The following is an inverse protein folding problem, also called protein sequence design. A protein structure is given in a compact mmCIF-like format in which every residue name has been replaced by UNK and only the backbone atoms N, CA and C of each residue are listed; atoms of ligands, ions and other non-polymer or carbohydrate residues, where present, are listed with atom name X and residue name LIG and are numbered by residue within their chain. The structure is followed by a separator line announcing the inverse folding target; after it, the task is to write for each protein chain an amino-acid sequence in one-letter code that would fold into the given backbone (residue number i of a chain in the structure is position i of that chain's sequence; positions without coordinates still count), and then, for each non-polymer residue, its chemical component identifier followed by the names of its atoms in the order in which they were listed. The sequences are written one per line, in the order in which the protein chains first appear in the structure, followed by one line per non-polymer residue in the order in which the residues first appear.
data_IF_561266502217
#
_entry.id   IF_561266502217
#
_cell.length_a   1.000
_cell.length_b   1.000
_cell.length_c   1.000
_cell.angle_alpha   90.00
_cell.angle_beta   90.00
_cell.angle_gamma   90.00
#
_symmetry.space_group_name_H-M   'P 1'
#
loop_
_entity.id
_entity.type
_entity.pdbx_description
1 polymer ?
#
# COMPACT_ATOMS: atom_id res chain seq x y z
N UNK A 1 7.82 -10.91 17.86
CA UNK A 1 7.93 -10.71 16.39
C UNK A 1 8.07 -11.72 15.95
N UNK A 2 7.30 -12.38 14.97
CA UNK A 2 8.19 -13.56 13.63
C UNK A 2 9.44 -12.83 13.23
N UNK A 3 10.83 -12.76 13.45
CA UNK A 3 11.67 -12.46 12.76
C UNK A 3 11.46 -13.54 11.27
N UNK A 4 10.96 -12.37 10.51
CA UNK A 4 11.22 -13.07 8.97
C UNK A 4 12.83 -13.33 8.63
N UNK A 5 13.27 -14.39 8.42
CA UNK A 5 14.87 -14.76 7.72
C UNK A 5 14.61 -13.67 6.69
N UNK A 6 15.97 -13.46 6.01
CA UNK A 6 16.00 -12.60 4.88
C UNK A 6 16.22 -13.89 3.69
N UNK A 7 15.68 -15.21 4.16
CA UNK A 7 15.98 -16.41 3.16
C UNK A 7 14.20 -16.27 2.86
N UNK A 8 13.72 -16.05 3.85
CA UNK A 8 12.15 -15.86 3.50
C UNK A 8 11.37 -15.12 2.76
N UNK A 9 12.68 -14.35 1.85
CA UNK A 9 11.45 -13.95 0.33
C UNK A 9 10.45 -14.73 0.13
N UNK A 10 8.93 -14.36 0.14
CA UNK A 10 8.42 -14.97 -0.86
C UNK A 10 8.21 -14.85 -2.24
N UNK A 11 8.43 -15.41 -3.01
CA UNK A 11 8.30 -15.97 -4.09
C UNK A 11 7.04 -15.25 -4.66
N UNK A 12 6.47 -14.26 -5.48
CA UNK A 12 5.98 -13.86 -5.69
C UNK A 12 6.52 -13.54 -7.47
N UNK A 13 5.11 -13.92 -7.91
CA UNK A 13 4.86 -14.33 -9.52
C UNK A 13 6.02 -12.79 -10.33
N UNK A 14 6.06 -12.88 -10.86
CA UNK A 14 6.98 -10.99 -11.77
C UNK A 14 5.60 -10.28 -11.78
N UNK A 15 4.52 -11.08 -12.25
CA UNK A 15 3.44 -10.31 -12.77
C UNK A 15 2.67 -9.32 -11.64
N UNK A 16 2.63 -9.87 -10.06
CA UNK A 16 2.41 -9.69 -8.98
C UNK A 16 2.84 -8.06 -8.46
N UNK A 17 4.35 -8.74 -8.67
CA UNK A 17 5.60 -7.35 -8.58
C UNK A 17 5.21 -6.19 -9.55
N UNK A 18 5.07 -6.43 -10.91
CA UNK A 18 5.10 -5.49 -11.70
C UNK A 18 3.60 -4.20 -11.23
N UNK A 19 2.40 -5.09 -11.11
CA UNK A 19 1.12 -4.32 -10.87
C UNK A 19 1.85 -3.80 -9.61
N UNK A 20 1.76 -3.89 -8.65
CA UNK A 20 2.28 -3.45 -7.19
C UNK A 20 2.82 -2.38 -7.65
N UNK A 21 4.19 -1.85 -8.46
CA UNK A 21 5.16 -1.23 -9.05
C UNK A 21 3.82 -0.23 -9.47
N UNK A 22 2.96 -1.01 -10.17
CA UNK A 22 2.18 0.64 -11.08
C UNK A 22 0.99 1.07 -9.76
N UNK A 23 0.67 0.38 -9.24
CA UNK A 23 0.01 0.87 -8.05
C UNK A 23 0.38 1.99 -6.87
N UNK A 24 1.89 1.45 -6.70
CA UNK A 24 2.77 2.07 -5.97
C UNK A 24 2.72 3.48 -6.43
N UNK A 25 3.49 3.21 -7.56
CA UNK A 25 3.63 4.63 -8.43
C UNK A 25 2.47 5.62 -8.63
N UNK A 26 1.45 4.87 -8.86
CA UNK A 26 0.18 5.84 -8.93
C UNK A 26 -0.20 6.67 -7.36
N UNK A 27 0.25 5.78 -6.14
CA UNK A 27 -0.36 6.21 -4.91
C UNK A 27 0.51 7.47 -5.15
N UNK A 28 1.89 7.21 -5.50
CA UNK A 28 3.21 8.65 -5.32
C UNK A 28 2.59 9.71 -6.35
N UNK A 29 2.06 9.49 -7.37
CA UNK A 29 1.49 10.80 -8.07
C UNK A 29 0.43 11.00 -7.35
N UNK A 30 -0.65 10.31 -6.98
CA UNK A 30 -1.86 11.18 -6.10
C UNK A 30 -1.22 12.41 -5.01
N UNK A 31 -0.38 11.98 -3.92
CA UNK A 31 0.01 12.28 -3.27
C UNK A 31 1.24 13.45 -3.74
N UNK A 32 0.80 13.63 -5.12
CA UNK A 32 1.69 14.73 -5.76
C UNK A 32 3.32 14.66 -6.37
N UNK A 33 3.46 13.69 -6.02
CA UNK A 33 4.60 13.19 -7.19
C UNK A 33 6.19 13.44 -6.39
N UNK A 34 7.31 12.53 -6.74
CA UNK A 34 8.50 12.65 -6.37
C UNK A 34 9.07 13.43 -6.01
N UNK A 35 8.33 14.69 -5.98
CA UNK A 35 8.97 16.27 -5.73
C UNK A 35 8.40 16.25 -4.35
N UNK A 36 7.36 16.37 -3.94
CA UNK A 36 6.61 16.22 -2.48
C UNK A 36 7.32 15.17 -1.61
N UNK A 37 8.00 14.00 -2.43
CA UNK A 37 8.32 12.87 -0.91
C UNK A 37 9.27 13.74 -0.42
N UNK A 38 10.41 14.42 -1.78
CA UNK A 38 11.68 15.36 -1.35
C UNK A 38 11.35 16.43 0.05
N UNK A 39 10.67 16.74 -0.14
CA UNK A 39 9.50 17.66 1.08
C UNK A 39 9.40 17.28 2.11
N UNK A 40 8.98 16.18 2.24
CA UNK A 40 8.60 15.60 3.62
C UNK A 40 9.32 14.34 4.16
N UNK A 41 10.59 14.34 3.24
CA UNK A 41 12.34 14.04 3.78
C UNK A 41 12.29 12.62 4.91
N UNK A 42 10.97 12.16 5.87
CA UNK A 42 11.25 11.12 6.59
C UNK A 42 10.06 10.46 5.99
N UNK A 43 10.21 9.28 4.87
CA UNK A 43 9.47 8.75 4.18
C UNK A 43 9.14 7.28 5.32
N UNK A 44 9.36 7.60 6.77
CA UNK A 44 9.22 6.55 7.17
C UNK A 44 7.72 5.35 6.81
N UNK A 45 6.73 6.06 6.01
CA UNK A 45 5.35 5.42 5.78
C UNK A 45 5.47 4.99 4.28
N UNK A 46 6.31 4.76 3.60
CA UNK A 46 6.58 3.82 2.48
C UNK A 46 6.48 2.28 2.47
N UNK A 47 7.45 1.51 3.54
CA UNK A 47 7.36 0.73 4.08
C UNK A 47 5.50 0.13 4.09
N UNK A 48 5.23 0.68 4.60
CA UNK A 48 3.31 0.52 4.97
C UNK A 48 2.69 1.15 3.96
N UNK A 49 3.28 1.62 3.07
CA UNK A 49 2.24 1.93 1.58
C UNK A 49 2.32 1.16 0.70
N UNK A 50 3.80 -0.02 0.44
CA UNK A 50 4.06 -0.67 -0.34
C UNK A 50 3.53 -2.05 0.21
N UNK A 51 3.44 -2.36 1.51
CA UNK A 51 2.59 -3.17 2.10
C UNK A 51 0.90 -3.47 1.56
N UNK A 52 0.73 -2.30 1.76
CA UNK A 52 -0.78 -1.72 1.30
C UNK A 52 -1.38 -2.41 0.09
N UNK A 53 0.01 -1.81 -0.91
CA UNK A 53 -0.15 -2.06 -2.55
C UNK A 53 -0.21 -3.70 -2.74
N UNK A 54 0.59 -4.57 -2.17
CA UNK A 54 0.87 -5.79 -1.94
C UNK A 54 -0.47 -6.47 -1.71
N UNK A 55 -1.27 -5.65 -0.06
CA UNK A 55 -2.07 -6.66 0.38
C UNK A 55 -3.57 -6.47 -0.86
N UNK A 56 -3.56 -5.21 -1.34
CA UNK A 56 -4.71 -4.48 -2.64
C UNK A 56 -4.72 -5.71 -3.72
N UNK A 57 -3.58 -5.49 -4.57
CA UNK A 57 -2.94 -6.19 -5.93
C UNK A 57 -3.35 -7.76 -5.34
N UNK A 58 -3.18 -8.43 -4.13
CA UNK A 58 -3.56 -9.68 -3.82
C UNK A 58 -4.80 -10.23 -3.84
N UNK A 59 -5.66 -9.23 -3.22
CA UNK A 59 -7.30 -9.00 -2.79
C UNK A 59 -7.95 -9.01 -4.03
N UNK A 60 -7.97 -8.12 -5.08
CA UNK A 60 -8.54 -7.80 -5.99
C UNK A 60 -8.40 -8.03 -7.14
N UNK A 61 -7.66 -8.66 -8.00
CA UNK A 61 -6.32 -9.18 -8.58
C UNK A 61 -6.08 -10.49 -8.63
N UNK A 62 -5.87 -10.95 -7.48
CA UNK A 62 -5.60 -12.30 -7.41
C UNK A 62 -6.39 -12.87 -6.37
N UNK A 63 -7.70 -12.87 -6.30
CA UNK A 63 -8.64 -13.18 -4.85
C UNK A 63 -8.18 -13.61 -3.65
N UNK A 64 -6.84 -13.67 -3.26
CA UNK A 64 -6.43 -13.81 -1.67
C UNK A 64 -7.03 -13.82 -0.60
N UNK A 65 -7.33 -14.67 -0.27
CA UNK A 65 -7.70 -14.39 1.76
C UNK A 65 -7.04 -13.30 2.33
N UNK A 66 -7.41 -13.07 3.27
CA UNK A 66 -6.77 -12.01 4.36
C UNK A 66 -5.99 -12.94 4.99
N UNK A 67 -6.42 -14.09 5.40
CA UNK A 67 -5.07 -15.11 5.98
C UNK A 67 -4.15 -15.14 4.97
N UNK A 68 -4.03 -15.75 3.65
CA UNK A 68 -3.08 -15.82 2.44
C UNK A 68 -2.17 -14.67 2.69
N UNK A 69 -2.65 -13.26 2.57
CA UNK A 69 -2.10 -11.87 2.68
C UNK A 69 -1.06 -12.00 3.64
N UNK A 70 -1.69 -12.39 5.09
CA UNK A 70 -0.90 -11.95 6.25
C UNK A 70 0.34 -13.33 6.04
N UNK A 71 -0.36 -14.16 5.56
CA UNK A 71 1.11 -14.99 5.87
C UNK A 71 1.71 -14.57 4.34
N UNK A 72 1.60 -14.21 3.50
CA UNK A 72 2.65 -13.65 2.30
C UNK A 72 3.54 -12.29 2.99
N UNK A 73 2.90 -11.80 3.67
CA UNK A 73 3.38 -9.92 3.93
C UNK A 73 4.59 -10.32 5.53
N UNK A 74 3.93 -11.34 5.65
CA UNK A 74 4.62 -11.46 7.16
C UNK A 74 3.96 -10.53 8.29
N UNK A 75 2.31 -10.04 7.79
CA UNK A 75 1.60 -9.27 8.61
C UNK A 75 0.73 -10.16 9.58
N UNK A 76 0.13 -9.67 10.40
CA UNK A 76 -0.94 -9.57 11.38
C UNK A 76 -2.30 -9.89 10.65
N UNK A 77 -3.18 -10.66 10.31
CA UNK A 77 -4.14 -10.67 9.79
C UNK A 77 -5.41 -9.49 9.98
N UNK A 78 -5.42 -9.35 10.79
CA UNK A 78 -5.73 -7.54 11.80
C UNK A 78 -5.35 -6.41 10.97
N UNK A 79 -3.83 -6.02 10.63
CA UNK A 79 -3.25 -5.38 10.04
C UNK A 79 -3.91 -5.79 8.42
N UNK A 80 -4.07 -6.93 8.03
CA UNK A 80 -4.00 -6.78 6.28
C UNK A 80 -5.53 -6.29 6.37
N UNK A 81 -6.51 -7.28 7.44
CA UNK A 81 -7.90 -6.41 7.44
C UNK A 81 -8.15 -4.65 7.92
N UNK A 82 -7.36 -3.91 8.63
CA UNK A 82 -7.19 -2.54 8.67
C UNK A 82 -6.83 -1.80 7.30
N UNK A 83 -5.63 -2.52 6.13
CA UNK A 83 -5.47 -1.83 5.28
C UNK A 83 -6.67 -1.84 4.43
N UNK A 84 -7.25 -3.69 4.00
CA UNK A 84 -8.34 -3.56 2.96
C UNK A 84 -9.41 -2.69 3.79
N UNK A 85 -10.11 -2.52 4.43
CA UNK A 85 -11.43 -1.86 5.08
C UNK A 85 -10.97 -0.87 5.37
N UNK A 86 -10.02 0.36 4.81
CA UNK A 86 -9.70 1.53 5.15
C UNK A 86 -10.67 2.49 3.88
N UNK A 87 -11.22 3.39 4.45
CA UNK A 87 -11.82 4.30 3.38
C UNK A 87 -11.23 5.38 2.53
N UNK A 88 -11.66 5.27 1.74
CA UNK A 88 -11.18 5.95 0.86
C UNK A 88 -11.79 7.59 0.19
N UNK A 89 -12.78 8.09 0.96
CA UNK A 89 -13.28 9.10 1.11
C UNK A 89 -12.27 10.60 1.97
N UNK A 90 -12.34 11.29 1.34
CA UNK A 90 -11.61 12.49 2.02
C UNK A 90 -10.56 12.53 1.71
N UNK A 91 -9.82 11.18 1.48
CA UNK A 91 -7.96 11.55 1.00
C UNK A 91 -7.48 12.09 0.79
N UNK A 92 -8.18 13.03 -0.68
CA UNK A 92 -7.91 14.25 -1.53
C UNK A 92 -8.01 15.61 -0.77
N UNK A 93 -8.60 16.17 -0.10
CA UNK A 93 -8.97 16.52 0.91
C UNK A 93 -8.00 16.61 1.86
N UNK A 94 -7.49 15.67 2.70
CA UNK A 94 -6.79 15.48 4.25
C UNK A 94 -5.13 15.08 3.70
N UNK A 95 -4.66 14.79 2.69
CA UNK A 95 -3.29 14.13 2.36
C UNK A 95 -2.48 14.96 2.45
N UNK A 96 -2.53 16.31 2.24
CA UNK A 96 -1.41 17.10 2.69
C UNK A 96 -1.38 17.41 4.21
N UNK A 97 -2.25 17.03 4.59
CA UNK A 97 -2.08 17.66 6.29
C UNK A 97 -1.73 16.25 7.09
N UNK A 98 -2.15 14.72 6.42
CA UNK A 98 -1.55 13.59 7.02
C UNK A 98 0.08 13.25 6.68
N UNK A 99 0.29 14.06 5.59
CA UNK A 99 1.36 13.91 4.96
C UNK A 99 2.71 14.81 5.83
N UNK A 100 1.98 16.07 6.09
CA UNK A 100 2.81 17.23 6.72
C UNK A 100 2.89 16.19 8.87
N UNK A 101 1.96 15.75 9.07
CA UNK A 101 2.07 14.61 10.35
C UNK A 101 3.06 13.58 10.47
N UNK A 102 3.82 13.39 9.33
CA UNK A 102 4.84 12.58 9.26
C UNK A 102 4.56 11.36 9.42
N UNK A 103 3.20 10.72 9.78
CA UNK A 103 3.31 9.50 9.87
C UNK A 103 2.17 8.95 9.49
N UNK A 104 1.90 8.64 8.11
CA UNK A 104 0.94 7.72 7.33
C UNK A 104 0.75 6.83 8.35
N UNK A 105 -0.55 6.82 8.75
CA UNK A 105 -1.39 5.19 9.52
C UNK A 105 -1.49 4.47 8.62
N UNK A 106 -1.73 3.42 8.80
CA UNK A 106 -1.83 2.42 8.57
C UNK A 106 -3.26 2.51 7.29
N UNK A 107 -4.02 2.97 8.14
CA UNK A 107 -5.43 3.49 7.38
C UNK A 107 -5.16 4.31 6.14
N UNK A 108 -4.25 5.38 6.46
CA UNK A 108 -3.71 6.21 4.61
C UNK A 108 -3.30 5.34 4.12
N UNK A 109 -2.55 4.81 4.33
CA UNK A 109 -1.52 4.16 3.16
C UNK A 109 -2.70 2.73 2.56
N UNK A 110 -3.62 1.93 3.45
CA UNK A 110 -4.19 1.27 2.93
C UNK A 110 -5.36 1.94 1.92
N UNK A 111 -5.99 3.54 2.24
CA UNK A 111 -7.18 3.81 1.16
C UNK A 111 -6.39 4.55 0.19
N UNK A 112 -5.00 5.29 -0.04
CA UNK A 112 -4.29 5.70 -0.88
C UNK A 112 -3.97 4.32 -1.80
N UNK A 113 -3.89 3.09 -1.63
CA UNK A 113 -3.40 2.09 -2.27
C UNK A 113 -4.90 1.67 -3.14
N UNK A 114 -5.63 1.39 -2.52
CA UNK A 114 -6.84 0.78 -2.91
C UNK A 114 -7.50 2.12 -3.79
N UNK A 115 -7.21 3.74 -3.63
CA UNK A 115 -7.84 4.64 -4.94
C UNK A 115 -6.76 4.43 -5.58
N UNK A 116 -5.27 4.42 -5.96
CA UNK A 116 -4.41 4.10 -6.57
C UNK A 116 -4.62 3.19 -7.85
N UNK A 117 -5.07 1.76 -7.47
CA UNK A 117 -5.24 0.57 -8.05
C UNK A 117 -7.09 1.31 -8.64
N UNK A 118 -7.70 1.34 -7.83
CA UNK A 118 -8.79 1.83 -8.86
C UNK A 118 -8.74 3.10 -9.95
N UNK A 119 -7.85 3.74 -9.72
CA UNK A 119 -7.89 4.61 -11.26
C UNK A 119 -6.67 4.12 -12.04
N UNK A 120 -5.81 3.15 -11.73
CA UNK A 120 -5.22 2.30 -12.93
C UNK A 120 -6.17 1.29 -13.43
N UNK A 121 -6.65 1.09 -13.07
CA UNK A 121 -8.12 0.04 -14.11
C UNK A 121 -9.05 0.75 -14.51
N UNK A 122 -9.51 2.03 -14.00
CA UNK A 122 -10.34 2.82 -14.74
C UNK A 122 -9.72 3.77 -15.94
N UNK A 123 -8.44 3.27 -16.08
CA UNK A 123 -7.35 4.29 -17.25
C UNK A 123 -7.61 3.01 -17.93
N UNK A 124 -7.59 2.24 -18.37
CA UNK A 124 -7.37 0.83 -19.20
C UNK A 124 -9.01 0.74 -19.82
#
# INVERSE_FOLDING_TARGET
MPIIKEEEVIQLEEQVDELVLKVFLKALDIVGGPRKLILYRHLTWVPSLIEACYAVVLKEKFFKTESEIASILGLTKQTVRNILTAKTEGIRENIETELKKKTIKTHVAGALAKLAFKEINQSA
#
